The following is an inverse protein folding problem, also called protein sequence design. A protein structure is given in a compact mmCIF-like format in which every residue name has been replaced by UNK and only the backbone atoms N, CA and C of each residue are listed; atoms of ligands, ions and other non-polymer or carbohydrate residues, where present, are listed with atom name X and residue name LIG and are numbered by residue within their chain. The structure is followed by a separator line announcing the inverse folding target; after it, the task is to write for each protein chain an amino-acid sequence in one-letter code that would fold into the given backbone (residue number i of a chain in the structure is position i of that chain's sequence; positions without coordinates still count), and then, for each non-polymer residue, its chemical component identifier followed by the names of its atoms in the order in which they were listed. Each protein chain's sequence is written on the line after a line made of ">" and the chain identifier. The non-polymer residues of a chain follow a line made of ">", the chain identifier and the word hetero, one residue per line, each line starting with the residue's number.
data_IF_909050816292
#
_entry.id   IF_909050816292
#
_cell.length_a   1.000
_cell.length_b   1.000
_cell.length_c   1.000
_cell.angle_alpha   90.00
_cell.angle_beta   90.00
_cell.angle_gamma   90.00
#
_symmetry.space_group_name_H-M   'P 1'
#
loop_
_entity.id
_entity.type
_entity.pdbx_description
1 polymer ?
#
# COMPACT_ATOMS: atom_id res chain seq x y z
N UNK A 1 -7.00 9.14 11.76
CA UNK A 1 -5.57 8.61 11.58
C UNK A 1 -5.04 7.19 11.05
N UNK A 2 -4.35 7.42 10.45
CA UNK A 2 -3.66 6.04 9.72
C UNK A 2 -2.10 5.77 9.86
N UNK A 3 -1.94 4.13 9.87
CA UNK A 3 -0.63 3.93 10.34
C UNK A 3 -0.12 3.52 9.29
N UNK A 4 1.26 3.88 8.70
CA UNK A 4 1.38 2.80 7.14
C UNK A 4 2.66 1.96 7.39
N UNK A 5 2.58 0.72 7.15
CA UNK A 5 3.84 -0.23 7.09
C UNK A 5 4.06 -0.28 5.91
N UNK A 6 5.60 0.02 5.67
CA UNK A 6 6.72 -0.56 4.89
C UNK A 6 6.76 -2.21 4.68
N UNK A 7 6.31 -2.44 3.52
CA UNK A 7 6.32 -4.36 2.93
C UNK A 7 7.04 -4.23 1.70
N UNK A 8 7.56 -5.51 1.44
CA UNK A 8 8.47 -5.46 0.55
C UNK A 8 7.63 -6.14 -0.63
N UNK A 9 6.63 -6.92 -0.26
CA UNK A 9 5.76 -7.44 -1.08
C UNK A 9 4.49 -7.13 -0.53
N UNK A 10 3.47 -5.95 -1.15
CA UNK A 10 2.29 -5.78 -0.70
C UNK A 10 0.76 -6.51 -1.46
N UNK A 11 1.35 -7.47 -2.27
CA UNK A 11 0.28 -8.34 -2.38
C UNK A 11 0.17 -9.56 -1.63
N UNK A 12 1.25 -10.23 -1.15
CA UNK A 12 1.69 -11.34 0.09
C UNK A 12 0.96 -10.21 1.35
N UNK A 13 1.27 -9.61 1.85
CA UNK A 13 1.39 -8.63 2.42
C UNK A 13 -0.84 -8.57 2.71
N UNK A 14 -1.05 -8.22 1.31
CA UNK A 14 -2.40 -8.15 1.48
C UNK A 14 -3.90 -9.18 1.46
N UNK A 15 -2.70 -10.76 0.66
CA UNK A 15 -3.42 -11.86 1.33
C UNK A 15 -2.93 -12.10 2.70
N UNK A 16 -2.27 -12.00 3.34
CA UNK A 16 -2.20 -12.48 4.83
C UNK A 16 -2.98 -11.50 5.58
N UNK A 17 -3.02 -9.94 5.45
CA UNK A 17 -4.16 -9.29 5.89
C UNK A 17 -5.69 -10.04 5.54
N UNK A 18 -6.28 -10.66 4.37
CA UNK A 18 -7.35 -11.35 4.14
C UNK A 18 -7.54 -12.52 4.76
N UNK A 19 -6.60 -13.19 4.94
CA UNK A 19 -6.46 -14.60 5.48
C UNK A 19 -6.66 -14.25 6.98
N UNK A 20 -6.44 -12.82 7.83
CA UNK A 20 -6.99 -12.78 9.09
C UNK A 20 -8.25 -11.68 8.90
N UNK A 21 -9.12 -11.81 7.86
CA UNK A 21 -10.21 -11.62 7.92
C UNK A 21 -10.50 -10.01 7.98
N UNK A 22 -9.22 -9.19 7.18
CA UNK A 22 -9.42 -7.83 7.46
C UNK A 22 -9.44 -7.55 6.12
N UNK A 23 -10.65 -6.69 5.39
CA UNK A 23 -10.76 -6.14 3.81
C UNK A 23 -9.77 -5.31 3.51
N UNK A 24 -9.53 -4.89 2.36
CA UNK A 24 -9.38 -3.77 1.92
C UNK A 24 -10.45 -2.50 1.50
N UNK A 25 -10.59 -1.29 2.15
CA UNK A 25 -11.04 -0.08 2.40
C UNK A 25 -10.54 0.65 0.89
N UNK A 26 -9.44 0.74 0.69
CA UNK A 26 -8.94 1.25 -0.92
C UNK A 26 -7.63 1.10 -1.43
N UNK A 27 -7.48 1.11 -2.95
CA UNK A 27 -6.27 0.29 -2.80
C UNK A 27 -5.62 1.11 -3.88
N UNK A 28 -4.78 1.74 -4.13
CA UNK A 28 -3.51 1.94 -5.18
C UNK A 28 -2.41 1.41 -5.41
N UNK A 29 -1.97 0.96 -6.85
CA UNK A 29 -1.53 0.15 -7.38
C UNK A 29 -0.83 0.86 -8.93
N UNK A 30 0.05 1.81 -8.80
CA UNK A 30 0.37 2.63 -10.12
C UNK A 30 1.29 1.78 -10.80
N UNK A 31 1.34 2.00 -11.99
CA UNK A 31 2.27 1.93 -13.29
C UNK A 31 3.25 2.44 -13.07
N UNK A 32 4.62 2.48 -13.71
CA UNK A 32 5.55 3.34 -14.26
C UNK A 32 4.97 4.48 -14.84
N UNK A 33 4.74 4.20 -15.52
CA UNK A 33 3.76 5.84 -16.18
C UNK A 33 2.89 6.38 -15.66
N UNK A 34 2.10 5.73 -14.48
CA UNK A 34 1.48 7.06 -13.03
C UNK A 34 2.33 7.81 -12.72
N UNK A 35 3.43 6.40 -11.58
CA UNK A 35 5.02 7.25 -10.79
C UNK A 35 5.22 8.20 -11.76
N UNK A 36 5.97 7.95 -13.01
CA UNK A 36 6.74 9.26 -13.63
C UNK A 36 6.01 10.58 -13.99
N UNK A 37 4.74 10.15 -13.83
CA UNK A 37 3.08 11.45 -14.02
C UNK A 37 3.02 12.17 -12.83
N UNK A 38 2.46 11.37 -11.42
CA UNK A 38 2.33 12.03 -10.24
C UNK A 38 3.54 12.21 -9.46
N UNK A 39 4.44 10.85 -9.49
CA UNK A 39 5.50 11.07 -7.99
C UNK A 39 6.92 11.62 -8.65
N UNK A 40 6.69 12.41 -9.83
CA UNK A 40 8.06 12.61 -10.20
C UNK A 40 9.13 11.69 -11.17
N UNK A 41 8.91 10.14 -11.25
CA UNK A 41 9.38 9.26 -11.80
C UNK A 41 10.33 8.53 -10.53
N UNK A 42 10.66 9.29 -9.34
CA UNK A 42 11.11 8.68 -8.25
C UNK A 42 11.15 7.43 -7.75
N UNK A 43 10.26 7.12 -8.38
CA UNK A 43 10.05 5.58 -7.46
C UNK A 43 10.11 4.49 -8.96
N UNK A 44 10.32 3.15 -8.64
CA UNK A 44 10.20 2.22 -9.73
C UNK A 44 8.59 1.19 -9.25
N UNK A 45 8.09 1.63 -7.72
CA UNK A 45 7.41 0.88 -7.50
C UNK A 45 6.57 1.87 -6.28
N UNK A 46 5.13 1.54 -6.64
CA UNK A 46 4.16 2.31 -5.69
C UNK A 46 2.96 1.63 -5.48
N UNK A 47 2.61 1.47 -4.33
CA UNK A 47 1.66 0.37 -4.36
C UNK A 47 1.05 1.05 -2.57
N UNK A 48 0.02 1.15 -2.32
CA UNK A 48 -0.23 0.81 -0.74
C UNK A 48 -2.32 0.34 -0.99
N UNK A 49 -2.20 -0.69 0.29
CA UNK A 49 -3.25 -0.79 0.53
C UNK A 49 -4.17 -0.33 1.89
N UNK A 50 -5.02 0.27 2.22
CA UNK A 50 -5.79 0.85 3.52
C UNK A 50 -6.90 -0.22 3.70
N UNK A 51 -6.10 -1.13 4.77
CA UNK A 51 -7.39 -1.70 5.40
C UNK A 51 -8.27 -1.43 6.26
N UNK A 52 -9.70 -2.30 6.13
CA UNK A 52 -11.01 -1.88 6.84
C UNK A 52 -10.42 -1.87 8.42
N UNK A 53 -9.99 -1.23 9.00
CA UNK A 53 -9.53 -1.87 10.45
C UNK A 53 -10.18 -0.32 11.50
N UNK A 54 -10.58 0.96 10.77
CA UNK A 54 -11.16 1.63 11.45
C UNK A 54 -11.89 2.01 12.20
N UNK A 55 -12.83 1.04 12.15
CA UNK A 55 -14.06 1.34 12.76
C UNK A 55 -13.78 0.19 14.24
N UNK A 56 -13.04 -0.91 13.95
CA UNK A 56 -12.48 -1.94 14.41
C UNK A 56 -11.48 -1.64 15.96
N UNK A 57 -10.44 -0.68 15.00
CA UNK A 57 -9.50 -0.13 16.06
C UNK A 57 -9.21 1.45 16.41
N UNK A 58 -10.29 2.03 15.71
CA UNK A 58 -10.00 3.67 15.73
C UNK A 58 -9.38 4.48 14.72
N UNK A 59 -8.10 3.16 14.06
CA UNK A 59 -7.56 4.35 13.15
C UNK A 59 -7.25 2.29 11.77
N UNK A 60 -6.87 2.93 10.62
CA UNK A 60 -6.60 2.85 9.51
C UNK A 60 -5.24 2.21 9.48
N UNK A 61 -4.94 0.93 9.16
CA UNK A 61 -3.48 0.35 8.47
C UNK A 61 -3.61 0.19 7.47
N UNK A 62 -2.67 0.70 6.99
CA UNK A 62 -2.02 0.65 5.43
C UNK A 62 -0.59 -0.03 4.73
N UNK A 63 -0.89 -1.02 4.17
CA UNK A 63 0.37 -1.54 3.97
C UNK A 63 0.36 -0.78 2.08
N UNK A 64 2.42 -0.64 2.21
CA UNK A 64 2.95 0.37 1.46
C UNK A 64 4.00 -0.52 0.76
N UNK A 65 3.83 -0.62 -0.40
CA UNK A 65 5.37 -1.30 -0.97
C UNK A 65 6.18 0.09 -1.77
N UNK A 66 6.65 0.68 -1.36
CA UNK A 66 7.39 1.80 -1.83
C UNK A 66 8.71 1.61 -2.41
N UNK A 67 9.52 0.94 -3.70
CA UNK A 67 10.72 1.02 -4.06
C UNK A 67 11.47 1.97 -4.93
N UNK A 68 12.42 2.94 -4.56
CA UNK A 68 13.23 3.50 -5.26
C UNK A 68 13.65 3.12 -6.39
N UNK A 69 13.29 4.17 -7.48
CA UNK A 69 13.98 3.70 -8.65
C UNK A 69 16.02 4.03 -8.76
N UNK A 70 16.79 2.74 -8.97
CA UNK A 70 17.90 2.80 -8.68
C UNK A 70 18.55 3.54 -9.61
N UNK A 71 19.74 4.35 -9.50
CA UNK A 71 20.20 5.11 -9.86
C UNK A 71 21.12 5.21 -11.50
#
# INVERSE_FOLDING_TARGET
>A
MSVFFGVDDGDAAMAGAAAHGHGCSHALDYTQEEIDRHLGGHFSRYQEFVLATAERCGFSVCLARIDPKAK
#
